data_IF_243518552240
#
_entry.id   IF_243518552240
#
_cell.length_a   1.000
_cell.length_b   1.000
_cell.length_c   1.000
_cell.angle_alpha   90.00
_cell.angle_beta   90.00
_cell.angle_gamma   90.00
#
_symmetry.space_group_name_H-M   'P 1'
#
loop_
_entity.id
_entity.type
_entity.pdbx_description
1 polymer ?
#
# COMPACT_ATOMS: atom_id res chain seq x y z
N UNK A 1 9.43 2.11 5.11
CA UNK A 1 10.09 1.69 4.76
C UNK A 1 11.16 2.36 4.11
N UNK A 2 12.33 1.80 4.29
CA UNK A 2 13.45 2.88 3.54
C UNK A 2 14.66 2.14 2.89
N UNK A 3 15.40 2.85 2.64
CA UNK A 3 16.72 2.90 2.43
C UNK A 3 17.82 3.81 2.46
N UNK A 4 19.58 3.50 2.68
CA UNK A 4 20.24 4.58 2.61
C UNK A 4 21.75 4.41 1.75
N UNK A 5 22.19 5.20 2.32
CA UNK A 5 23.66 5.62 0.56
C UNK A 5 24.59 4.39 1.24
N UNK A 6 24.34 3.50 2.18
CA UNK A 6 25.22 1.93 2.59
C UNK A 6 24.61 1.27 1.70
N UNK A 7 22.90 0.85 1.05
CA UNK A 7 22.77 -0.10 0.52
C UNK A 7 21.86 -1.12 2.04
N UNK A 8 21.51 -0.55 3.29
CA UNK A 8 21.05 -0.72 4.08
C UNK A 8 19.47 -0.83 3.68
N UNK A 9 18.26 -1.53 3.93
CA UNK A 9 17.08 -1.40 3.42
C UNK A 9 16.31 -1.94 4.83
N UNK A 10 15.44 -1.36 4.98
CA UNK A 10 14.09 -1.85 6.49
C UNK A 10 13.53 -1.43 5.55
N UNK A 11 12.38 -1.95 6.31
CA UNK A 11 10.82 -2.03 6.40
C UNK A 11 10.23 -2.38 7.84
N UNK A 12 9.22 -1.94 7.73
CA UNK A 12 8.55 -1.93 9.21
C UNK A 12 7.02 -2.02 8.95
N UNK A 13 6.26 -3.06 10.09
CA UNK A 13 5.07 -3.37 9.73
C UNK A 13 4.22 -3.76 11.20
N UNK A 14 3.03 -3.17 11.28
CA UNK A 14 2.31 -3.58 12.25
C UNK A 14 2.16 -5.29 12.76
N UNK A 15 2.32 -5.78 13.74
CA UNK A 15 2.00 -6.52 14.44
C UNK A 15 1.00 -6.54 15.93
N UNK A 16 -0.23 -7.06 15.49
CA UNK A 16 -0.61 -7.80 16.84
C UNK A 16 -0.46 -8.73 17.62
N UNK A 17 0.51 -8.34 18.70
CA UNK A 17 0.89 -9.44 19.29
C UNK A 17 -0.12 -9.16 20.92
N UNK A 18 0.25 -10.36 21.76
CA UNK A 18 -0.31 -10.56 23.32
C UNK A 18 0.35 -9.32 24.24
N UNK A 19 1.15 -8.99 23.95
CA UNK A 19 1.97 -7.92 24.94
C UNK A 19 1.40 -6.77 24.54
N UNK A 20 0.64 -6.28 25.83
CA UNK A 20 0.56 -4.52 25.60
C UNK A 20 1.37 -3.62 25.06
N UNK A 21 0.80 -2.70 24.46
CA UNK A 21 1.42 -1.61 23.70
C UNK A 21 1.62 -0.70 24.59
N UNK A 22 2.70 0.33 24.76
CA UNK A 22 2.94 1.37 25.81
C UNK A 22 2.52 2.94 25.34
N UNK A 23 2.16 3.31 26.20
CA UNK A 23 1.58 5.09 25.22
C UNK A 23 2.40 5.77 24.93
N UNK A 24 3.86 5.40 25.51
CA UNK A 24 5.38 6.72 25.50
C UNK A 24 6.23 5.31 24.77
N UNK A 25 7.31 5.85 24.19
CA UNK A 25 8.34 5.12 23.32
C UNK A 25 8.42 5.26 22.15
N UNK A 26 9.47 4.52 21.50
CA UNK A 26 9.33 4.40 20.01
C UNK A 26 8.72 3.77 19.71
N UNK A 27 8.14 4.67 18.37
CA UNK A 27 7.65 4.33 17.18
C UNK A 27 8.00 2.77 16.38
N UNK A 28 7.64 2.08 15.25
CA UNK A 28 8.52 1.29 14.64
C UNK A 28 8.87 2.19 13.12
N UNK A 29 8.07 3.83 12.90
CA UNK A 29 8.37 4.46 12.31
C UNK A 29 9.95 5.65 12.85
N UNK A 30 10.23 5.53 13.94
CA UNK A 30 11.12 6.28 14.75
C UNK A 30 12.40 5.32 14.42
N UNK A 31 11.87 4.04 14.84
CA UNK A 31 13.29 2.62 14.65
C UNK A 31 13.53 2.48 13.09
N UNK A 32 12.80 2.73 12.13
CA UNK A 32 13.10 2.72 10.78
C UNK A 32 14.17 3.95 10.48
N UNK A 33 13.52 5.14 11.06
CA UNK A 33 13.95 6.48 10.55
C UNK A 33 15.83 6.37 11.61
N UNK A 34 15.54 5.97 12.63
CA UNK A 34 17.13 6.03 13.69
C UNK A 34 18.08 5.01 12.91
N UNK A 35 17.70 4.03 12.09
CA UNK A 35 18.36 2.75 11.69
C UNK A 35 19.45 3.66 10.26
N UNK A 36 18.26 3.96 9.95
CA UNK A 36 18.97 4.20 8.31
C UNK A 36 19.75 5.30 8.29
N UNK A 37 19.33 6.45 9.59
CA UNK A 37 20.33 7.40 9.74
C UNK A 37 21.81 7.09 10.19
N UNK A 38 22.06 5.77 11.17
CA UNK A 38 23.04 5.54 11.92
C UNK A 38 24.13 4.32 11.75
N UNK A 39 23.42 3.35 10.64
CA UNK A 39 24.05 2.16 10.35
C UNK A 39 24.68 2.19 8.65
N UNK A 40 25.33 1.16 8.62
CA UNK A 40 26.07 0.80 7.59
C UNK A 40 25.54 -0.25 7.29
N UNK A 41 24.79 -1.60 7.76
CA UNK A 41 24.72 -3.07 7.81
C UNK A 41 23.43 -3.31 8.58
N UNK A 42 22.76 -4.12 7.97
CA UNK A 42 21.65 -4.81 8.98
C UNK A 42 21.87 -5.48 10.04
N UNK A 43 23.04 -5.79 10.53
CA UNK A 43 23.76 -6.21 12.00
C UNK A 43 24.10 -5.06 12.43
N UNK A 44 23.95 -3.88 12.52
CA UNK A 44 24.23 -2.65 13.05
C UNK A 44 22.87 -2.21 13.56
N UNK A 45 22.19 -2.38 11.89
CA UNK A 45 20.54 -2.06 12.11
C UNK A 45 19.73 -2.51 13.52
N UNK A 46 20.07 -4.18 13.70
CA UNK A 46 19.89 -5.01 14.25
C UNK A 46 19.97 -4.25 15.90
N UNK A 47 21.37 -4.25 16.02
CA UNK A 47 21.90 -3.85 17.43
C UNK A 47 21.63 -2.64 17.82
N UNK A 48 21.09 -1.51 16.66
CA UNK A 48 20.66 -0.70 16.76
C UNK A 48 19.25 -0.02 17.55
N UNK A 49 18.32 -0.88 16.97
CA UNK A 49 17.07 -1.02 17.71
C UNK A 49 17.27 -1.96 18.95
N UNK A 50 17.71 -3.09 19.17
CA UNK A 50 18.14 -3.34 20.62
C UNK A 50 18.33 -2.99 21.41
N UNK A 51 19.08 -1.94 20.99
CA UNK A 51 19.89 -0.82 22.30
C UNK A 51 18.80 0.14 22.56
N UNK A 52 18.37 0.88 21.53
CA UNK A 52 17.11 1.74 21.12
C UNK A 52 15.57 0.94 21.83
N UNK A 53 15.52 -0.07 21.86
CA UNK A 53 14.53 -0.19 22.46
C UNK A 53 14.53 -0.68 24.23
N UNK A 54 15.75 -0.92 24.34
CA UNK A 54 16.35 -0.96 25.79
C UNK A 54 16.26 -0.25 26.61
N UNK A 55 16.29 1.34 26.13
CA UNK A 55 16.69 2.57 26.51
C UNK A 55 15.60 3.21 26.65
N UNK A 56 14.80 3.11 25.20
CA UNK A 56 13.58 4.01 25.35
C UNK A 56 12.20 3.31 25.24
N UNK A 57 12.14 2.23 25.26
CA UNK A 57 10.59 1.30 25.12
C UNK A 57 10.32 1.41 23.86
N UNK A 58 9.40 0.37 23.52
CA UNK A 58 8.28 1.07 22.22
C UNK A 58 7.12 1.10 22.54
N UNK A 59 6.03 1.93 21.95
CA UNK A 59 5.03 2.70 22.28
C UNK A 59 4.89 3.75 21.65
N UNK A 60 3.92 4.51 22.08
CA UNK A 60 3.26 5.69 21.08
C UNK A 60 1.97 5.50 19.74
N UNK A 61 1.61 6.89 20.14
CA UNK A 61 0.43 6.86 19.03
C UNK A 61 1.04 6.44 17.52
N UNK A 62 0.67 5.89 16.80
CA UNK A 62 0.85 5.15 15.29
C UNK A 62 -0.20 5.52 14.43
N UNK A 63 -1.07 6.50 14.86
CA UNK A 63 -2.31 6.95 13.90
C UNK A 63 -1.88 8.19 13.81
N UNK A 64 -2.57 8.63 12.64
CA UNK A 64 -2.73 10.16 12.36
C UNK A 64 -4.12 11.00 12.33
N UNK A 65 -5.38 10.06 12.31
CA UNK A 65 -6.81 10.55 12.42
C UNK A 65 -6.85 10.21 13.77
N UNK A 66 -6.74 9.30 14.24
CA UNK A 66 -7.28 8.30 15.23
C UNK A 66 -5.78 7.86 16.41
N UNK A 67 -6.35 7.14 17.83
CA UNK A 67 -5.18 6.70 18.20
C UNK A 67 -5.19 5.09 17.68
N UNK A 68 -3.53 4.71 17.47
CA UNK A 68 -3.69 3.75 17.09
C UNK A 68 -2.09 2.75 17.24
N UNK A 69 -2.29 1.90 18.10
CA UNK A 69 -1.07 1.20 19.12
C UNK A 69 -0.62 0.25 18.76
N UNK A 70 0.37 -0.11 18.41
CA UNK A 70 0.94 -1.68 17.87
C UNK A 70 2.17 -1.67 18.60
N UNK A 71 2.66 -2.85 18.47
CA UNK A 71 4.31 -3.50 18.52
C UNK A 71 4.84 -3.59 17.15
N UNK A 72 5.88 -3.85 16.96
CA UNK A 72 7.41 -3.46 15.87
C UNK A 72 8.10 -4.53 16.53
N UNK A 73 8.41 -5.17 17.66
CA UNK A 73 9.89 -5.25 17.80
C UNK A 73 10.39 -6.93 18.04
N UNK A 74 9.64 -7.41 16.25
CA UNK A 74 9.61 -8.47 16.26
C UNK A 74 10.13 -8.21 14.73
N UNK A 75 11.39 -9.40 13.49
CA UNK A 75 11.31 -8.77 12.64
C UNK A 75 10.78 -9.95 11.50
N UNK A 76 9.70 -9.88 11.45
CA UNK A 76 9.09 -10.24 10.00
C UNK A 76 8.13 -9.37 8.97
N UNK A 77 7.94 -9.21 7.85
CA UNK A 77 7.37 -8.69 7.15
C UNK A 77 5.94 -9.59 6.70
N UNK A 78 5.24 -9.67 7.48
CA UNK A 78 3.63 -9.41 7.12
C UNK A 78 3.11 -9.10 8.15
N UNK A 79 1.91 -8.88 8.08
CA UNK A 79 0.85 -8.02 9.08
C UNK A 79 0.54 -9.35 10.10
N UNK A 80 0.59 -10.70 10.29
CA UNK A 80 0.90 -11.47 10.95
C UNK A 80 2.67 -11.96 11.35
N UNK A 81 2.26 -12.33 12.70
CA UNK A 81 3.41 -13.08 12.98
C UNK A 81 3.77 -14.57 12.30
N UNK A 82 4.41 -14.78 11.53
CA UNK A 82 4.81 -15.59 10.39
C UNK A 82 6.09 -16.60 11.10
N UNK A 83 6.90 -16.50 11.98
CA UNK A 83 7.95 -16.98 12.57
C UNK A 83 7.62 -18.51 13.29
N UNK A 84 8.28 -18.91 13.26
CA UNK A 84 8.16 -20.74 13.57
C UNK A 84 8.63 -20.72 14.67
N UNK A 85 9.22 -22.13 14.88
CA UNK A 85 10.41 -22.64 15.73
C UNK A 85 11.57 -22.05 16.12
N UNK A 86 12.29 -22.07 16.67
CA UNK A 86 13.57 -21.07 16.94
C UNK A 86 14.82 -21.27 16.13
N UNK A 87 14.84 -22.62 15.47
CA UNK A 87 15.37 -22.81 14.30
C UNK A 87 14.95 -22.13 12.93
N UNK A 88 13.96 -21.71 13.09
CA UNK A 88 13.36 -20.34 11.76
C UNK A 88 14.26 -19.44 12.05
N UNK A 89 14.79 -18.87 12.91
CA UNK A 89 15.55 -17.57 13.44
C UNK A 89 16.78 -17.31 12.99
N UNK A 90 17.64 -16.67 12.53
CA UNK A 90 18.74 -15.88 12.16
C UNK A 90 19.91 -16.23 14.12
N UNK A 91 18.66 -14.64 14.35
CA UNK A 91 19.03 -14.20 15.97
C UNK A 91 17.56 -13.82 16.47
N UNK A 92 17.52 -13.84 17.68
CA UNK A 92 16.34 -12.83 18.64
C UNK A 92 17.13 -12.47 20.05
N UNK A 93 16.18 -11.90 20.96
CA UNK A 93 16.84 -11.25 21.91
C UNK A 93 16.72 -12.37 22.93
N UNK A 94 17.73 -12.58 23.74
CA UNK A 94 18.08 -12.99 25.28
C UNK A 94 17.21 -13.76 25.94
N UNK A 95 15.80 -12.50 26.34
CA UNK A 95 14.32 -12.72 27.40
C UNK A 95 13.48 -13.40 26.13
N UNK A 96 13.85 -13.63 24.85
CA UNK A 96 12.63 -13.81 24.62
C UNK A 96 11.76 -15.35 24.84
N UNK A 97 12.54 -16.24 24.79
CA UNK A 97 11.90 -17.64 25.25
C UNK A 97 12.13 -17.11 26.62
N UNK A 98 12.72 -16.74 27.80
CA UNK A 98 12.47 -16.27 29.10
C UNK A 98 11.04 -15.90 29.17
N UNK A 99 10.87 -14.89 28.47
CA UNK A 99 9.44 -14.23 28.85
C UNK A 99 8.33 -14.61 28.11
N UNK A 100 8.03 -16.05 27.40
CA UNK A 100 7.51 -16.96 26.80
C UNK A 100 6.88 -17.59 27.80
N UNK A 101 8.26 -18.20 28.82
CA UNK A 101 8.38 -19.04 30.03
C UNK A 101 7.91 -18.83 30.86
N UNK A 102 8.10 -17.66 31.23
CA UNK A 102 7.36 -16.58 32.40
C UNK A 102 5.87 -16.66 32.13
N UNK A 103 5.48 -16.35 31.10
CA UNK A 103 4.37 -15.89 30.71
C UNK A 103 3.15 -17.43 30.48
N UNK A 104 3.71 -18.63 30.72
CA UNK A 104 3.25 -19.88 30.49
C UNK A 104 3.16 -20.12 28.56
N UNK A 105 3.48 -18.95 28.07
CA UNK A 105 2.77 -19.66 26.93
C UNK A 105 4.08 -20.44 25.97
N UNK A 106 4.94 -20.86 26.56
CA UNK A 106 5.41 -22.18 26.13
C UNK A 106 5.75 -23.10 27.38
N UNK A 107 6.58 -24.37 27.67
CA UNK A 107 7.07 -24.83 28.90
C UNK A 107 8.82 -24.59 28.77
N UNK A 108 9.69 -24.74 27.46
CA UNK A 108 10.96 -24.95 27.43
C UNK A 108 11.27 -23.80 26.14
N UNK A 109 12.49 -24.10 25.84
CA UNK A 109 13.39 -24.14 24.40
C UNK A 109 12.63 -24.57 23.02
N UNK A 110 12.18 -26.16 23.45
CA UNK A 110 12.16 -26.88 22.62
C UNK A 110 10.65 -26.84 21.89
N UNK A 111 9.80 -26.47 22.95
CA UNK A 111 8.22 -26.14 22.34
C UNK A 111 8.11 -24.79 22.14
N UNK A 112 8.73 -23.79 21.97
CA UNK A 112 8.50 -22.55 21.88
C UNK A 112 8.62 -22.37 20.41
N UNK A 113 7.20 -21.87 19.85
CA UNK A 113 6.91 -21.63 18.73
C UNK A 113 6.34 -20.25 18.54
N UNK A 114 7.29 -19.16 18.16
CA UNK A 114 6.53 -17.50 17.85
C UNK A 114 5.61 -17.16 17.98
N UNK A 115 5.19 -17.76 16.46
CA UNK A 115 3.57 -17.48 16.60
C UNK A 115 2.80 -18.29 17.30
N UNK A 116 2.61 -19.39 17.72
CA UNK A 116 1.97 -19.64 18.88
C UNK A 116 1.60 -18.88 20.58
N UNK A 117 3.22 -18.32 20.27
CA UNK A 117 3.47 -17.72 22.04
C UNK A 117 3.14 -16.50 21.96
N UNK A 118 3.56 -15.61 21.00
CA UNK A 118 2.70 -14.39 20.64
C UNK A 118 2.20 -13.67 20.30
N UNK A 119 0.86 -14.63 18.87
CA UNK A 119 0.12 -14.01 18.36
C UNK A 119 -0.82 -14.90 19.55
N UNK A 120 -2.53 -14.52 19.41
CA UNK A 120 -3.77 -15.22 19.98
C UNK A 120 -4.14 -14.91 21.53
N UNK A 121 -5.05 -15.42 21.75
CA UNK A 121 -5.23 -14.72 23.54
C UNK A 121 -4.45 -14.27 24.22
N UNK A 122 -5.68 -12.67 24.61
CA UNK A 122 -4.55 -12.27 25.63
C UNK A 122 -5.81 -12.35 27.12
N UNK A 123 -4.90 -12.27 28.30
CA UNK A 123 -6.16 -12.73 29.18
C UNK A 123 -6.82 -11.10 29.44
N UNK A 124 -6.66 -10.24 28.69
CA UNK A 124 -7.09 -8.86 29.47
C UNK A 124 -7.82 -8.82 27.42
N UNK A 125 -9.41 -8.96 28.12
CA UNK A 125 -10.78 -8.29 27.18
C UNK A 125 -10.66 -7.54 26.01
N UNK A 126 -9.74 -6.60 26.54
CA UNK A 126 -10.14 -5.28 25.53
C UNK A 126 -8.66 -5.42 24.44
N UNK A 127 -7.63 -6.35 24.74
CA UNK A 127 -6.25 -6.57 23.99
C UNK A 127 -6.98 -7.72 23.03
N UNK A 128 -7.77 -8.29 23.66
CA UNK A 128 -8.07 -9.57 23.15
C UNK A 128 -9.35 -9.24 21.79
N UNK A 129 -10.21 -8.83 22.22
CA UNK A 129 -10.93 -8.14 20.61
C UNK A 129 -10.15 -7.53 19.67
N UNK A 130 -9.46 -6.57 20.09
CA UNK A 130 -8.46 -5.97 19.14
C UNK A 130 -7.58 -6.78 18.46
N UNK A 131 -6.79 -7.55 18.94
CA UNK A 131 -5.69 -8.25 18.32
C UNK A 131 -6.34 -9.89 17.50
N UNK A 132 -7.23 -10.27 17.86
CA UNK A 132 -7.94 -11.09 17.12
C UNK A 132 -8.80 -10.92 16.20
N UNK A 133 -9.35 -9.73 15.96
CA UNK A 133 -10.49 -9.14 15.22
C UNK A 133 -9.29 -8.21 13.91
N UNK A 134 -8.30 -7.82 14.43
CA UNK A 134 -7.15 -6.83 13.59
C UNK A 134 -6.76 -7.76 12.97
N UNK A 135 -6.02 -8.87 13.36
CA UNK A 135 -5.45 -9.97 12.36
C UNK A 135 -5.69 -10.79 11.80
N UNK A 136 -7.49 -11.25 11.92
CA UNK A 136 -8.47 -11.62 11.09
C UNK A 136 -8.71 -10.86 9.56
N UNK A 137 -9.39 -9.70 10.41
CA UNK A 137 -9.36 -8.60 8.88
C UNK A 137 -8.25 -8.25 8.32
N UNK A 138 -6.93 -8.21 9.10
CA UNK A 138 -5.90 -7.48 8.27
C UNK A 138 -5.41 -8.66 7.00
N UNK A 139 -6.30 -9.61 6.89
CA UNK A 139 -5.89 -11.22 6.04
C UNK A 139 -4.97 -11.11 5.85
N UNK A 140 -3.65 -11.34 6.77
CA UNK A 140 -2.13 -10.97 6.52
C UNK A 140 -1.40 -12.83 6.00
N UNK A 141 -2.42 -13.48 6.77
CA UNK A 141 -2.19 -15.11 5.84
C UNK A 141 -2.78 -15.48 4.49
N UNK A 142 -3.67 -14.49 3.80
CA UNK A 142 -4.22 -14.54 2.45
C UNK A 142 -3.02 -13.72 1.54
N UNK A 143 -2.66 -12.97 2.21
CA UNK A 143 -1.39 -11.98 1.52
C UNK A 143 -0.01 -12.96 1.18
N UNK A 144 0.20 -13.73 2.70
CA UNK A 144 1.61 -14.08 2.89
C UNK A 144 1.37 -15.66 1.73
N UNK A 145 0.27 -16.56 2.42
CA UNK A 145 0.10 -17.20 0.99
C UNK A 145 -0.19 -17.16 -0.61
N UNK A 146 -0.18 -16.34 -0.57
CA UNK A 146 -0.41 -15.60 -2.07
C UNK A 146 1.25 -15.21 -2.71
N UNK A 147 1.54 -14.51 -1.68
CA UNK A 147 3.14 -13.61 -2.03
C UNK A 147 4.14 -15.37 -2.45
N UNK A 148 4.28 -16.01 -1.24
CA UNK A 148 4.73 -17.55 -1.76
C UNK A 148 4.60 -18.38 -2.38
N UNK A 149 3.05 -18.67 -2.64
CA UNK A 149 3.12 -19.21 -3.90
C UNK A 149 3.44 -18.51 -5.61
N UNK A 150 3.22 -17.37 -5.35
CA UNK A 150 3.96 -16.73 -6.72
C UNK A 150 5.34 -16.72 -7.20
N UNK A 151 5.81 -16.22 -5.56
CA UNK A 151 7.70 -16.61 -5.79
C UNK A 151 7.85 -18.12 -6.31
N UNK A 152 7.23 -18.99 -5.64
CA UNK A 152 7.56 -20.25 -5.67
C UNK A 152 7.47 -21.29 -7.06
N UNK A 153 5.80 -19.92 -7.41
CA UNK A 153 6.04 -21.06 -8.83
C UNK A 153 6.67 -20.08 -10.00
N UNK A 154 6.91 -18.99 -9.57
CA UNK A 154 7.60 -18.19 -10.61
C UNK A 154 9.09 -18.72 -10.48
N UNK A 155 9.94 -18.58 -9.26
CA UNK A 155 11.40 -19.71 -9.21
C UNK A 155 11.19 -21.21 -9.73
N UNK A 156 9.80 -22.02 -9.53
CA UNK A 156 10.12 -23.36 -10.29
C UNK A 156 9.96 -23.37 -11.43
N UNK A 157 9.12 -22.52 -12.31
CA UNK A 157 9.47 -22.00 -13.69
C UNK A 157 10.73 -21.56 -14.11
N UNK A 158 11.34 -20.88 -13.68
CA UNK A 158 12.61 -20.45 -13.51
C UNK A 158 14.12 -21.50 -13.79
N UNK A 159 13.81 -22.94 -12.60
CA UNK A 159 14.24 -24.07 -12.70
C UNK A 159 14.66 -25.10 -14.23
N UNK A 160 13.32 -25.02 -14.82
CA UNK A 160 13.43 -25.40 -16.03
C UNK A 160 13.85 -24.56 -17.18
N UNK A 161 15.81 -25.21 -16.81
CA UNK A 161 16.44 -24.22 -17.94
C UNK A 161 17.01 -23.00 -18.56
N UNK A 162 15.90 -22.17 -17.84
CA UNK A 162 16.33 -20.69 -18.58
C UNK A 162 16.03 -19.88 -17.80
N UNK A 163 15.75 -19.30 -16.69
CA UNK A 163 15.10 -18.26 -15.98
C UNK A 163 15.03 -17.51 -14.41
N UNK A 164 15.70 -16.93 -13.91
CA UNK A 164 16.21 -17.07 -12.42
C UNK A 164 15.32 -15.79 -12.07
N UNK A 165 14.22 -16.23 -10.75
CA UNK A 165 13.88 -15.25 -10.35
C UNK A 165 13.94 -13.96 -10.54
N UNK A 166 13.54 -13.11 -10.97
CA UNK A 166 13.59 -11.77 -11.88
C UNK A 166 13.32 -10.67 -11.00
N UNK A 167 13.86 -9.14 -11.34
CA UNK A 167 13.37 -7.98 -10.88
C UNK A 167 11.49 -7.81 -10.89
N UNK A 168 11.65 -7.85 -12.29
CA UNK A 168 10.21 -7.61 -13.32
C UNK A 168 9.33 -8.86 -12.38
N UNK A 169 9.76 -9.64 -12.08
CA UNK A 169 8.99 -10.88 -11.40
C UNK A 169 8.39 -10.59 -9.86
N UNK A 170 9.51 -9.65 -8.98
CA UNK A 170 9.11 -8.98 -8.11
C UNK A 170 8.03 -8.32 -8.00
N UNK A 171 8.14 -7.22 -9.01
CA UNK A 171 6.60 -5.63 -9.56
C UNK A 171 5.56 -6.51 -9.75
N UNK A 172 5.43 -7.83 -10.39
CA UNK A 172 4.25 -8.63 -10.81
C UNK A 172 3.48 -8.86 -9.22
N UNK A 173 4.66 -9.62 -8.34
CA UNK A 173 4.08 -10.11 -6.56
C UNK A 173 3.18 -8.92 -6.06
N UNK A 174 3.77 -8.01 -6.13
CA UNK A 174 3.51 -6.61 -5.88
C UNK A 174 2.28 -5.96 -6.30
N UNK A 175 1.85 -6.72 -7.35
CA UNK A 175 0.87 -6.20 -8.02
C UNK A 175 -0.09 -7.47 -8.59
N UNK A 176 -0.17 -8.19 -7.71
CA UNK A 176 -1.46 -9.12 -7.61
C UNK A 176 -2.64 -9.14 -7.09
N UNK A 177 -3.54 -9.34 -7.89
CA UNK A 177 -5.37 -8.95 -7.63
C UNK A 177 -6.07 -10.01 -7.55
N UNK A 178 -5.36 -11.60 -7.29
CA UNK A 178 -5.91 -13.22 -7.24
C UNK A 178 -7.54 -12.95 -6.78
N UNK A 179 -7.90 -12.09 -5.96
CA UNK A 179 -9.00 -12.63 -5.65
C UNK A 179 -10.40 -11.15 -5.89
N UNK A 180 -9.85 -10.71 -6.21
CA UNK A 180 -10.60 -9.58 -7.51
C UNK A 180 -11.15 -9.87 -8.94
N UNK A 181 -12.49 -9.68 -8.78
CA UNK A 181 -13.32 -9.90 -9.93
C UNK A 181 -13.29 -8.73 -10.74
N UNK A 182 -13.28 -8.92 -11.88
CA UNK A 182 -13.55 -7.44 -13.18
C UNK A 182 -12.16 -6.65 -12.88
N UNK A 183 -12.37 -6.23 -11.54
CA UNK A 183 -11.20 -4.50 -11.70
C UNK A 183 -11.27 -4.80 -9.62
N UNK A 184 -9.89 -4.66 -9.62
CA UNK A 184 -9.35 -4.37 -7.80
C UNK A 184 -9.86 -3.53 -7.10
N UNK A 185 -10.58 -2.71 -7.04
CA UNK A 185 -11.65 -2.33 -6.61
C UNK A 185 -12.62 -2.81 -6.15
N UNK A 186 -13.42 -3.57 -6.71
CA UNK A 186 -14.48 -4.68 -6.41
C UNK A 186 -14.42 -5.23 -5.57
N UNK A 187 -15.49 -5.82 -4.90
CA UNK A 187 -15.82 -6.82 -3.25
C UNK A 187 -15.64 -5.93 -2.40
N UNK A 188 -16.24 -6.69 -1.25
CA UNK A 188 -16.36 -6.21 -0.34
C UNK A 188 -15.56 -6.73 0.77
N UNK A 189 -14.56 -7.49 0.63
CA UNK A 189 -13.78 -8.86 1.88
C UNK A 189 -12.63 -9.46 0.96
N UNK A 190 -12.53 -8.75 -0.10
CA UNK A 190 -11.16 -9.54 -0.86
C UNK A 190 -10.14 -8.45 -0.95
N UNK A 191 -9.00 -9.11 -0.08
CA UNK A 191 -7.71 -8.50 -0.01
C UNK A 191 -6.88 -8.65 -0.40
N UNK A 192 -6.08 -7.85 -1.51
CA UNK A 192 -5.36 -8.86 -2.36
C UNK A 192 -3.50 -8.19 -2.06
N UNK A 193 -3.04 -8.57 -2.26
CA UNK A 193 -1.33 -8.16 -2.18
C UNK A 193 -1.23 -6.15 -2.62
N UNK A 194 -1.78 -6.04 -4.12
CA UNK A 194 -1.61 -4.51 -4.38
C UNK A 194 -3.52 -4.14 -3.65
N UNK A 195 -3.45 -3.52 -2.32
CA UNK A 195 -4.79 -3.42 -1.95
C UNK A 195 -5.58 -2.19 -2.57
N UNK A 196 -6.33 -2.24 -3.22
CA UNK A 196 -7.34 -1.38 -3.38
C UNK A 196 -8.83 -0.80 -2.51
N UNK A 197 -8.49 0.79 -2.16
CA UNK A 197 -9.46 0.60 -1.13
C UNK A 197 -11.15 0.90 -2.01
N UNK A 198 -11.83 0.29 -1.16
CA UNK A 198 -13.36 -0.25 -1.82
C UNK A 198 -14.21 0.63 -0.48
N UNK A 199 -15.36 -0.07 -0.66
CA UNK A 199 -16.55 0.06 0.04
C UNK A 199 -16.25 -0.76 1.56
N UNK A 200 -16.32 -0.13 2.94
CA UNK A 200 -15.68 -0.47 4.26
C UNK A 200 -17.07 -1.42 4.78
N UNK A 201 -16.86 -1.91 6.02
CA UNK A 201 -15.82 -1.63 6.84
C UNK A 201 -14.41 -2.11 6.99
N UNK A 202 -14.55 -3.18 5.93
CA UNK A 202 -13.40 -4.41 5.97
C UNK A 202 -12.21 -3.43 4.22
N UNK A 203 -13.05 -3.47 3.85
CA UNK A 203 -11.67 -2.72 2.34
C UNK A 203 -11.39 -1.17 2.39
N UNK A 204 -11.30 -0.84 3.65
CA UNK A 204 -11.17 0.49 3.19
C UNK A 204 -9.48 1.15 3.20
N UNK A 205 -8.76 0.15 3.43
CA UNK A 205 -6.89 0.49 3.45
C UNK A 205 -6.79 0.66 1.62
N UNK A 206 -5.72 1.59 1.12
CA UNK A 206 -5.26 0.95 0.01
C UNK A 206 -3.34 1.33 -0.06
N UNK A 207 -2.98 0.72 -0.70
CA UNK A 207 -1.26 0.60 -0.86
C UNK A 207 -1.04 2.34 -1.46
N UNK A 208 -0.24 2.93 -1.25
CA UNK A 208 0.28 4.10 -1.03
C UNK A 208 1.31 4.46 -1.48
N UNK A 209 2.47 3.27 -1.27
CA UNK A 209 3.44 2.92 -2.14
C UNK A 209 4.14 1.49 -2.17
N UNK A 210 5.10 1.41 -2.98
CA UNK A 210 5.89 0.62 -3.07
C UNK A 210 7.60 0.41 -3.62
N UNK A 211 8.20 -0.50 -2.75
CA UNK A 211 9.66 -0.18 -3.20
C UNK A 211 10.44 -1.80 -3.26
N UNK A 212 11.25 -1.74 -4.23
CA UNK A 212 11.65 -2.97 -4.47
C UNK A 212 13.25 -2.57 -4.32
N UNK A 213 14.22 -2.91 -3.71
CA UNK A 213 15.66 -2.84 -3.69
C UNK A 213 16.30 -4.09 -4.13
N UNK A 214 17.58 -3.67 -5.32
CA UNK A 214 18.52 -4.64 -5.40
C UNK A 214 19.76 -4.60 -4.97
N UNK A 215 19.79 -5.35 -4.12
CA UNK A 215 20.99 -5.03 -3.43
C UNK A 215 22.78 -6.02 -4.47
N UNK A 216 23.47 -5.66 -4.63
CA UNK A 216 24.39 -6.22 -5.28
C UNK A 216 25.39 -7.25 -4.31
N UNK A 217 25.77 -8.47 -4.56
CA UNK A 217 26.54 -9.46 -3.95
C UNK A 217 27.86 -8.47 -3.78
N UNK A 218 28.36 -8.27 -4.94
CA UNK A 218 29.99 -7.81 -5.19
C UNK A 218 30.12 -6.56 -4.78
N UNK A 219 31.14 -6.13 -3.91
CA UNK A 219 31.34 -4.76 -3.66
C UNK A 219 31.93 -3.92 -4.43
N UNK A 220 31.66 -4.42 -6.07
CA UNK A 220 32.20 -3.31 -7.25
C UNK A 220 31.37 -2.85 -7.71
N UNK A 221 29.61 -3.41 -7.22
CA UNK A 221 28.53 -2.70 -7.67
C UNK A 221 27.86 -2.17 -6.22
N UNK A 222 27.31 -1.19 -7.07
CA UNK A 222 25.81 -0.33 -6.40
C UNK A 222 24.38 -0.53 -5.87
N UNK A 223 24.15 -0.65 -4.86
CA UNK A 223 22.42 -0.87 -4.49
C UNK A 223 21.27 0.38 -5.41
N UNK A 224 20.75 -0.31 -6.38
CA UNK A 224 19.59 0.34 -6.78
C UNK A 224 18.36 0.13 -6.68
N UNK A 225 17.42 1.39 -6.33
CA UNK A 225 16.16 0.77 -5.22
C UNK A 225 15.12 1.40 -6.54
N UNK A 226 14.26 0.65 -6.51
CA UNK A 226 12.72 0.55 -7.71
C UNK A 226 11.81 1.54 -6.79
N UNK A 227 11.19 2.84 -6.51
CA UNK A 227 9.81 3.03 -6.11
C UNK A 227 8.57 3.74 -6.97
N UNK A 228 7.83 3.35 -7.03
CA UNK A 228 6.33 3.77 -7.36
C UNK A 228 6.33 5.47 -7.15
N UNK A 229 6.76 5.92 -5.81
CA UNK A 229 6.79 7.01 -5.67
C UNK A 229 4.70 7.40 -5.79
N UNK A 230 4.06 6.08 -5.55
CA UNK A 230 2.87 6.75 -6.04
C UNK A 230 1.86 5.69 -5.40
N UNK A 231 0.43 6.07 -5.22
CA UNK A 231 -0.46 4.95 -4.73
C UNK A 231 -0.09 3.63 -5.72
N UNK A 232 -0.77 2.46 -5.31
CA UNK A 232 -0.89 1.35 -6.55
C UNK A 232 -0.28 1.19 -7.71
N UNK A 233 0.68 0.66 -6.82
CA UNK A 233 1.68 -0.04 -8.00
C UNK A 233 1.26 -1.00 -9.44
N UNK A 234 0.36 -1.26 -8.77
CA UNK A 234 -0.76 -1.77 -10.54
C UNK A 234 -1.12 -1.02 -11.21
N UNK A 235 -1.07 0.31 -10.91
CA UNK A 235 -1.15 1.59 -12.16
C UNK A 235 -0.56 2.73 -11.85
N UNK A 236 1.05 2.23 -11.47
CA UNK A 236 1.82 3.08 -11.23
C UNK A 236 3.38 2.78 -11.98
N UNK A 237 4.50 3.41 -12.19
CA UNK A 237 5.46 2.85 -12.73
C UNK A 237 6.67 2.96 -11.45
N UNK A 238 7.37 1.71 -11.89
CA UNK A 238 9.03 1.72 -10.71
C UNK A 238 9.68 2.57 -11.35
N UNK A 239 10.27 3.64 -10.60
CA UNK A 239 11.37 4.22 -11.15
C UNK A 239 12.89 3.78 -10.29
N UNK A 240 14.07 4.16 -11.23
CA UNK A 240 14.97 3.78 -10.41
C UNK A 240 16.05 4.51 -9.88
N UNK A 241 16.17 4.34 -8.33
CA UNK A 241 17.14 5.45 -7.84
C UNK A 241 18.46 5.22 -7.12
N UNK A 242 18.94 5.82 -7.05
CA UNK A 242 20.44 5.52 -6.59
C UNK A 242 20.45 6.79 -5.53
N UNK A 243 21.35 6.18 -4.10
CA UNK A 243 21.44 7.23 -3.12
C UNK A 243 22.86 7.30 -3.16
N UNK A 244 23.15 8.06 -4.47
CA UNK A 244 24.50 8.16 -4.27
C UNK A 244 25.18 9.74 -4.50
N UNK A 245 24.35 10.71 -4.25
CA UNK A 245 24.13 11.68 -4.44
C UNK A 245 23.85 12.83 -3.02
N UNK A 246 24.11 13.88 -3.68
CA UNK A 246 23.76 15.23 -2.76
C UNK A 246 22.86 16.01 -3.61
N UNK A 247 22.41 15.37 -5.00
CA UNK A 247 21.52 15.96 -5.68
C UNK A 247 19.96 14.81 -5.43
N UNK A 248 19.29 15.51 -4.37
CA UNK A 248 17.92 14.75 -4.32
C UNK A 248 17.44 14.56 -5.79
N UNK A 249 16.69 13.47 -6.74
CA UNK A 249 16.07 13.44 -7.93
C UNK A 249 15.31 14.77 -8.04
N UNK A 250 14.76 15.40 -8.96
CA UNK A 250 14.45 16.75 -9.51
C UNK A 250 13.92 17.58 -8.63
N UNK A 251 13.67 18.91 -8.45
CA UNK A 251 12.90 20.18 -8.40
C UNK A 251 11.35 19.66 -8.20
N UNK A 252 10.84 18.70 -8.16
CA UNK A 252 9.72 18.23 -8.14
C UNK A 252 9.40 17.61 -6.88
N UNK A 253 10.87 17.35 -5.62
CA UNK A 253 11.04 17.02 -4.89
C UNK A 253 11.31 17.77 -3.43
N UNK A 254 11.60 19.01 -4.05
CA UNK A 254 12.83 20.02 -3.31
C UNK A 254 11.84 21.29 -4.08
N UNK A 255 11.14 21.73 -3.17
CA UNK A 255 10.74 22.52 -2.50
C UNK A 255 12.15 23.79 -1.72
N UNK A 256 12.62 24.33 -3.04
CA UNK A 256 13.23 25.16 -2.95
C UNK A 256 12.89 26.31 -2.61
N UNK A 257 11.52 26.67 -2.85
CA UNK A 257 10.75 27.55 -2.49
C UNK A 257 9.86 27.41 -1.32
N UNK A 258 10.29 27.71 -0.06
CA UNK A 258 9.81 27.66 0.87
C UNK A 258 8.16 28.12 1.17
N UNK A 259 7.13 27.20 0.44
CA UNK A 259 5.28 27.21 0.72
C UNK A 259 4.82 26.08 -0.22
N UNK A 260 4.96 25.46 -0.90
CA UNK A 260 4.48 24.44 -1.43
C UNK A 260 4.24 23.10 -2.19
N UNK A 261 5.05 22.52 -1.66
CA UNK A 261 5.40 20.81 -1.42
C UNK A 261 5.27 20.12 -0.52
N UNK A 262 4.96 20.50 0.55
CA UNK A 262 4.65 19.93 1.36
C UNK A 262 3.31 18.49 1.33
N UNK A 263 3.37 17.50 1.33
CA UNK A 263 2.36 16.19 1.37
C UNK A 263 1.29 16.84 2.30
N UNK A 264 0.30 17.29 1.77
CA UNK A 264 -0.76 18.32 2.56
C UNK A 264 -2.10 17.16 2.09
N UNK A 265 -2.91 17.27 3.79
CA UNK A 265 -4.50 16.60 3.50
C UNK A 265 -5.38 17.12 2.17
N UNK A 266 -4.92 18.28 1.92
CA UNK A 266 -6.04 18.97 0.95
C UNK A 266 -4.80 18.42 -0.67
N UNK A 267 -5.31 18.58 -1.61
CA UNK A 267 -5.20 17.93 -3.11
C UNK A 267 -4.34 19.53 -3.66
N UNK A 268 -3.07 18.52 -3.99
CA UNK A 268 -2.32 19.54 -4.70
C UNK A 268 -2.07 19.15 -6.31
N UNK A 269 -1.82 20.10 -7.03
CA UNK A 269 -1.92 19.55 -8.90
C UNK A 269 -0.61 19.55 -8.89
N UNK A 270 0.78 20.14 -7.84
CA UNK A 270 1.71 20.21 -7.88
C UNK A 270 2.69 19.08 -7.53
N UNK A 271 1.43 18.08 -6.49
CA UNK A 271 2.19 17.18 -5.81
C UNK A 271 1.74 15.97 -6.63
N UNK A 272 3.17 15.20 -7.21
CA UNK A 272 2.98 13.90 -7.72
C UNK A 272 2.03 12.57 -7.44
N UNK A 273 2.19 12.78 -6.05
CA UNK A 273 1.03 11.55 -5.22
C UNK A 273 -0.23 11.88 -5.60
N UNK A 274 -0.67 13.15 -5.16
CA UNK A 274 -2.30 13.42 -5.90
C UNK A 274 -2.49 13.30 -7.14
N UNK A 275 -1.59 14.06 -8.21
CA UNK A 275 -1.54 13.70 -9.69
C UNK A 275 -2.00 12.63 -9.59
N UNK A 276 -0.80 11.64 -9.45
CA UNK A 276 -1.05 10.09 -9.96
C UNK A 276 -2.71 9.24 -8.92
N UNK A 277 -2.94 10.06 -7.28
CA UNK A 277 -4.34 9.40 -7.50
C UNK A 277 -5.36 9.84 -8.10
N UNK A 278 -5.61 11.23 -8.46
CA UNK A 278 -6.55 11.51 -9.91
C UNK A 278 -6.56 10.67 -10.88
N UNK A 279 -5.03 10.09 -11.63
CA UNK A 279 -4.61 9.06 -12.47
C UNK A 279 -5.61 7.87 -12.18
N UNK A 280 -5.49 6.86 -11.46
CA UNK A 280 -5.28 6.16 -10.73
C UNK A 280 -7.20 5.83 -10.35
N UNK A 281 -7.84 6.92 -9.69
CA UNK A 281 -9.39 6.89 -9.76
C UNK A 281 -10.14 6.71 -10.80
N UNK A 282 -9.17 7.81 -12.08
CA UNK A 282 -10.09 7.69 -13.30
C UNK A 282 -9.94 6.63 -14.31
N UNK A 283 -8.55 5.88 -13.96
CA UNK A 283 -8.46 4.63 -14.34
C UNK A 283 -9.35 3.45 -14.04
N UNK A 284 -9.60 3.57 -12.67
CA UNK A 284 -10.48 2.37 -11.96
C UNK A 284 -11.70 2.65 -12.44
N UNK A 285 -12.25 3.36 -12.89
CA UNK A 285 -13.92 3.73 -13.35
C UNK A 285 -13.81 2.95 -14.58
N UNK A 286 -13.12 3.04 -15.69
CA UNK A 286 -13.07 2.25 -16.99
C UNK A 286 -11.69 1.02 -16.83
N UNK A 287 -11.95 0.51 -15.83
CA UNK A 287 -10.80 -0.14 -15.58
C UNK A 287 -10.40 -1.34 -16.62
N UNK A 288 -11.54 -2.28 -16.57
CA UNK A 288 -11.88 -3.38 -17.82
C UNK A 288 -11.33 -3.11 -19.13
N UNK A 289 -11.64 -1.61 -19.51
CA UNK A 289 -10.95 -1.01 -21.09
C UNK A 289 -9.90 -0.22 -21.27
N UNK A 290 -9.46 0.37 -20.09
CA UNK A 290 -8.11 1.02 -20.07
C UNK A 290 -7.10 -0.54 -19.63
N UNK A 291 -7.20 -1.34 -18.67
CA UNK A 291 -6.05 -2.41 -18.17
C UNK A 291 -4.99 -2.75 -18.72
N UNK A 292 -5.69 -3.48 -20.11
CA UNK A 292 -4.89 -4.17 -21.22
C UNK A 292 -3.51 -3.03 -21.52
N UNK A 293 -3.94 -1.99 -21.87
CA UNK A 293 -3.52 -1.40 -22.82
C UNK A 293 -2.16 -0.54 -21.75
N UNK A 294 -2.54 -0.58 -20.55
CA UNK A 294 -2.08 0.53 -19.47
C UNK A 294 -0.67 -0.57 -18.83
N UNK A 295 -1.23 -1.34 -18.88
CA UNK A 295 -0.13 -2.65 -18.40
C UNK A 295 0.87 -3.00 -19.42
N UNK A 296 0.48 -2.82 -20.64
CA UNK A 296 1.37 -2.94 -22.17
C UNK A 296 2.37 -1.93 -21.72
N UNK A 297 1.98 -0.40 -21.62
CA UNK A 297 2.98 0.58 -21.82
C UNK A 297 3.92 0.35 -20.54
N UNK A 298 3.33 0.25 -19.45
CA UNK A 298 3.78 0.01 -18.31
C UNK A 298 5.19 -0.57 -17.81
N UNK A 299 4.32 -1.77 -18.49
CA UNK A 299 5.69 -3.13 -18.51
C UNK A 299 7.04 -2.83 -19.34
N UNK A 300 6.79 -2.34 -20.97
CA UNK A 300 7.17 -1.53 -22.01
C UNK A 300 8.15 -0.55 -21.42
N UNK A 301 7.57 -0.09 -20.51
CA UNK A 301 9.19 0.97 -20.14
C UNK A 301 9.53 1.02 -18.91
N UNK A 302 9.11 -0.29 -17.75
CA UNK A 302 9.98 -0.72 -16.81
C UNK A 302 10.53 -2.08 -17.46
N UNK A 303 10.72 -2.18 -18.71
CA UNK A 303 11.75 -3.35 -19.39
C UNK A 303 12.71 -2.26 -19.48
N UNK A 304 12.58 -1.09 -19.88
CA UNK A 304 13.77 -0.40 -20.54
C UNK A 304 14.10 0.14 -19.30
N UNK A 305 13.83 0.34 -18.82
CA UNK A 305 14.19 0.82 -17.24
C UNK A 305 15.28 0.09 -16.67
N UNK A 306 14.74 -1.59 -16.22
CA UNK A 306 15.30 -2.44 -15.51
C UNK A 306 16.67 -2.62 -16.86
N UNK A 307 16.84 -2.98 -18.16
CA UNK A 307 17.48 -2.90 -19.31
C UNK A 307 18.72 -1.94 -18.75
N UNK A 308 18.52 -0.34 -18.98
CA UNK A 308 19.50 0.73 -18.61
C UNK A 308 19.93 0.53 -16.87
N UNK A 309 19.19 0.06 -16.25
CA UNK A 309 19.83 0.37 -14.85
C UNK A 309 20.69 -0.68 -14.20
N UNK A 310 20.46 -1.85 -14.99
CA UNK A 310 22.05 -2.91 -14.78
C UNK A 310 22.87 -2.75 -15.53
N UNK A 311 22.82 -1.15 -16.59
CA UNK A 311 24.73 -1.00 -17.25
C UNK A 311 25.11 0.32 -15.73
N UNK A 312 24.26 0.69 -15.26
CA UNK A 312 25.02 1.57 -14.49
C UNK A 312 25.05 1.22 -12.90
N UNK A 313 25.02 0.00 -12.80
CA UNK A 313 25.64 -0.75 -11.54
C UNK A 313 26.55 -1.06 -10.93
N UNK A 314 27.59 -0.84 -12.00
CA UNK A 314 29.36 -0.79 -11.78
C UNK A 314 29.95 0.77 -11.06
N UNK A 315 30.47 0.59 -10.33
CA UNK A 315 31.14 1.67 -9.36
C UNK A 315 31.71 2.75 -10.00
N UNK A 316 32.45 2.28 -11.16
CA UNK A 316 32.84 3.00 -12.12
C UNK A 316 32.01 4.41 -12.75
N UNK A 317 30.73 3.99 -12.94
CA UNK A 317 29.63 5.18 -13.81
C UNK A 317 29.62 6.19 -12.60
N UNK A 318 29.37 7.27 -13.65
CA UNK A 318 29.28 8.75 -12.45
C UNK A 318 27.99 8.80 -11.77
N UNK A 319 28.23 9.68 -10.74
CA UNK A 319 26.86 9.56 -9.98
C UNK A 319 25.97 10.40 -10.53
N UNK A 320 26.28 11.43 -11.98
CA UNK A 320 25.61 12.24 -12.62
C UNK A 320 25.02 11.64 -13.89
N UNK A 321 25.17 10.36 -14.49
CA UNK A 321 24.50 9.45 -15.12
C UNK A 321 23.31 8.91 -14.32
N UNK A 322 23.45 8.47 -13.22
CA UNK A 322 22.90 7.29 -12.52
C UNK A 322 21.95 8.79 -12.11
N UNK A 323 21.88 9.75 -11.60
CA UNK A 323 20.61 10.83 -11.22
C UNK A 323 20.29 11.30 -12.96
N UNK A 324 20.69 11.46 -13.73
CA UNK A 324 20.21 11.54 -14.89
C UNK A 324 19.28 10.46 -15.53
N UNK A 325 19.69 9.42 -15.10
CA UNK A 325 18.57 8.01 -15.63
C UNK A 325 17.54 8.18 -14.86
N UNK A 326 17.75 8.67 -13.18
CA UNK A 326 16.55 8.49 -12.74
C UNK A 326 15.72 9.22 -13.67
N UNK A 327 16.02 11.08 -13.25
CA UNK A 327 15.40 12.07 -14.00
C UNK A 327 14.69 11.60 -15.19
N UNK A 328 15.42 10.62 -16.22
CA UNK A 328 14.71 10.66 -17.46
C UNK A 328 13.61 9.68 -17.31
N UNK A 329 13.70 8.78 -16.56
CA UNK A 329 12.86 7.63 -16.19
C UNK A 329 11.81 8.12 -15.20
N UNK A 330 11.57 9.29 -14.54
CA UNK A 330 10.81 10.27 -13.88
C UNK A 330 9.82 10.92 -14.75
N UNK A 331 10.69 11.96 -15.47
CA UNK A 331 9.99 12.31 -16.86
C UNK A 331 8.94 11.53 -17.76
N UNK A 332 9.66 10.14 -18.39
CA UNK A 332 8.75 9.65 -18.92
C UNK A 332 7.61 8.78 -18.21
N UNK A 333 7.87 8.43 -17.28
CA UNK A 333 6.38 8.40 -16.39
C UNK A 333 5.21 8.63 -16.28
N UNK A 334 5.97 10.24 -15.99
CA UNK A 334 4.32 11.41 -16.03
C UNK A 334 4.17 11.52 -16.98
N UNK A 335 4.55 11.38 -18.01
CA UNK A 335 4.34 11.93 -19.44
C UNK A 335 3.50 10.56 -19.89
N UNK A 336 3.83 9.75 -19.63
CA UNK A 336 3.09 8.18 -20.23
C UNK A 336 1.36 8.07 -19.12
N UNK A 337 2.14 8.30 -17.92
CA UNK A 337 0.56 8.08 -16.20
C UNK A 337 -0.50 9.53 -17.04
N UNK A 338 0.11 10.71 -17.56
CA UNK A 338 -0.82 11.80 -18.09
C UNK A 338 -1.40 11.27 -19.56
N UNK A 339 -1.32 10.38 -19.98
CA UNK A 339 -1.62 10.08 -21.37
C UNK A 339 -2.69 8.99 -21.37
N UNK A 340 -2.65 8.35 -19.84
CA UNK A 340 -3.53 7.61 -19.63
C UNK A 340 -4.97 8.39 -19.07
N UNK A 341 -4.60 9.41 -18.12
CA UNK A 341 -5.99 10.50 -17.49
C UNK A 341 -5.96 10.90 -19.32
N UNK A 342 -5.50 11.48 -19.75
CA UNK A 342 -6.54 11.69 -21.36
C UNK A 342 -7.43 10.90 -21.51
N UNK A 343 -7.13 9.48 -21.56
CA UNK A 343 -7.49 8.44 -22.11
C UNK A 343 -9.05 8.11 -21.34
N UNK A 344 -8.84 8.16 -19.94
CA UNK A 344 -9.38 7.76 -19.06
C UNK A 344 -10.56 8.57 -19.22
N UNK A 345 -10.13 9.88 -19.01
CA UNK A 345 -10.89 11.52 -19.02
C UNK A 345 -12.23 11.54 -20.21
N UNK A 346 -11.57 11.17 -21.42
CA UNK A 346 -12.09 10.66 -22.70
C UNK A 346 -13.64 9.81 -22.62
N UNK A 347 -13.00 8.78 -21.92
CA UNK A 347 -14.17 7.68 -21.54
C UNK A 347 -15.49 8.07 -20.73
N UNK A 348 -15.00 9.19 -19.89
CA UNK A 348 -16.16 9.65 -18.93
C UNK A 348 -17.07 10.24 -19.63
N UNK A 349 -16.73 10.92 -21.13
CA UNK A 349 -18.20 11.41 -21.91
C UNK A 349 -18.54 10.47 -22.79
N UNK A 350 -18.09 9.42 -22.91
CA UNK A 350 -18.59 8.35 -23.97
C UNK A 350 -19.21 6.91 -23.20
N UNK A 351 -18.77 6.66 -22.12
CA UNK A 351 -19.39 5.45 -21.54
C UNK A 351 -19.51 5.27 -20.04
N UNK A 352 -20.67 5.00 -19.43
CA UNK A 352 -20.82 4.99 -17.89
C UNK A 352 -19.72 4.27 -17.24
N UNK A 353 -19.35 4.87 -15.96
CA UNK A 353 -18.05 4.21 -15.25
C UNK A 353 -18.46 3.20 -14.74
N UNK A 354 -17.96 1.92 -14.47
CA UNK A 354 -17.70 0.99 -14.38
C UNK A 354 -17.81 0.39 -12.21
N UNK A 355 -17.40 2.01 -11.80
CA UNK A 355 -18.43 1.74 -10.33
C UNK A 355 -19.32 1.29 -9.68
N UNK A 356 -19.23 0.74 -8.46
CA UNK A 356 -20.36 0.64 -7.81
C UNK A 356 -20.62 1.38 -7.56
N UNK A 357 -21.84 1.62 -7.15
CA UNK A 357 -22.79 3.03 -6.40
C UNK A 357 -22.36 3.29 -4.70
N UNK A 358 -21.73 2.37 -4.37
CA UNK A 358 -21.23 1.98 -2.72
C UNK A 358 -19.56 2.74 -2.76
N UNK A 359 -18.89 2.22 -4.24
CA UNK A 359 -17.84 2.86 -4.33
C UNK A 359 -17.64 4.13 -4.55
N UNK A 360 -18.59 4.67 -5.19
CA UNK A 360 -18.69 5.86 -5.53
C UNK A 360 -18.64 7.07 -4.58
N UNK A 361 -19.70 6.71 -3.85
CA UNK A 361 -20.16 7.07 -2.66
C UNK A 361 -19.07 7.68 -1.62
N UNK A 362 -18.14 6.53 -1.37
CA UNK A 362 -17.04 6.67 -0.83
C UNK A 362 -16.14 7.77 -1.14
N UNK A 363 -16.13 7.42 -2.64
CA UNK A 363 -14.97 8.40 -3.48
C UNK A 363 -15.60 9.26 -3.77
N UNK A 364 -16.60 9.96 -3.62
CA UNK A 364 -17.03 11.16 -3.02
C UNK A 364 -16.60 11.86 -1.88
N UNK A 365 -17.01 10.91 -0.84
CA UNK A 365 -16.82 11.27 0.43
C UNK A 365 -15.00 12.02 0.28
N UNK A 366 -14.06 11.06 -0.07
CA UNK A 366 -12.48 10.99 0.21
C UNK A 366 -12.36 12.09 -0.89
N UNK A 367 -13.19 12.49 -1.83
CA UNK A 367 -12.84 13.86 -2.80
C UNK A 367 -13.41 14.90 -2.30
N UNK A 368 -14.14 15.42 -1.15
CA UNK A 368 -14.70 16.53 -0.43
C UNK A 368 -13.82 16.51 0.82
N UNK A 369 -13.03 15.28 1.43
CA UNK A 369 -12.19 15.50 2.05
C UNK A 369 -10.78 16.11 2.30
N UNK A 370 -10.63 15.66 0.48
CA UNK A 370 -9.46 15.80 0.30
C UNK A 370 -9.00 17.57 -0.95
N UNK A 371 -10.47 18.20 -0.63
CA UNK A 371 -10.77 19.10 -1.28
C UNK A 371 -10.30 19.08 -3.18
N UNK A 372 -10.82 17.85 -3.59
CA UNK A 372 -10.49 17.24 -5.17
C UNK A 372 -11.53 18.29 -5.60
N UNK A 373 -10.64 19.27 -6.78
CA UNK A 373 -12.21 20.18 -7.54
C UNK A 373 -12.79 18.72 -8.26
N UNK A 374 -13.76 18.74 -8.47
CA UNK A 374 -15.50 17.90 -9.15
C UNK A 374 -14.81 17.62 -10.81
N UNK A 375 -14.20 18.75 -11.54
CA UNK A 375 -14.00 18.38 -13.06
C UNK A 375 -12.66 17.28 -13.35
N UNK A 376 -11.74 17.09 -11.87
CA UNK A 376 -10.65 16.18 -12.11
C UNK A 376 -11.43 14.65 -12.24
N UNK A 377 -12.38 14.60 -11.20
CA UNK A 377 -12.86 13.24 -11.25
C UNK A 377 -14.24 13.36 -11.06
N UNK A 378 -15.33 13.08 -12.47
CA UNK A 378 -16.44 13.31 -12.67
C UNK A 378 -16.99 11.50 -11.93
N UNK A 379 -18.37 11.86 -11.14
CA UNK A 379 -18.81 10.84 -10.80
C UNK A 379 -20.26 11.10 -10.49
N UNK A 380 -21.01 10.22 -11.09
CA UNK A 380 -22.50 10.29 -11.49
C UNK A 380 -23.07 11.26 -10.31
N UNK A 381 -24.41 11.87 -10.78
CA UNK A 381 -25.37 12.92 -10.41
C UNK A 381 -26.38 12.03 -9.88
N UNK A 382 -25.69 10.77 -8.71
CA UNK A 382 -26.77 10.62 -7.84
C UNK A 382 -27.32 11.11 -7.01
N UNK A 383 -28.03 11.71 -6.49
CA UNK A 383 -29.06 12.16 -5.48
C UNK A 383 -29.42 11.33 -4.39
N UNK A 384 -28.99 11.38 -3.19
CA UNK A 384 -30.25 10.14 -2.46
C UNK A 384 -30.19 10.54 -0.90
N UNK A 385 -31.36 9.91 -0.62
CA UNK A 385 -31.98 10.74 0.96
C UNK A 385 -30.85 10.08 1.91
N UNK A 386 -30.49 11.04 2.72
CA UNK A 386 -29.46 10.53 3.79
C UNK A 386 -30.03 9.66 4.91
N UNK A 387 -31.07 9.64 4.80
CA UNK A 387 -32.16 8.55 5.78
C UNK A 387 -31.82 7.10 5.38
N UNK A 388 -32.19 6.65 4.42
CA UNK A 388 -31.37 5.21 4.00
C UNK A 388 -30.49 4.88 4.47
N UNK A 389 -29.36 5.53 3.79
CA UNK A 389 -27.82 5.70 4.12
C UNK A 389 -27.52 5.05 5.25
N UNK A 390 -27.71 6.24 6.36
CA UNK A 390 -27.60 5.63 7.89
C UNK A 390 -28.82 4.48 8.51
N UNK A 391 -29.84 4.26 7.96
CA UNK A 391 -30.27 3.08 8.00
C UNK A 391 -29.46 1.88 7.68
N UNK A 392 -28.77 1.84 6.57
CA UNK A 392 -28.11 0.90 6.12
C UNK A 392 -26.22 0.29 6.59
N UNK A 393 -26.08 1.64 7.12
CA UNK A 393 -24.87 2.26 7.81
C UNK A 393 -24.67 1.43 9.12
N UNK A 394 -26.31 1.75 10.00
CA UNK A 394 -26.64 1.28 11.46
C UNK A 394 -26.85 -0.08 11.56
N UNK A 395 -27.40 -0.57 9.93
CA UNK A 395 -27.62 -2.43 10.41
C UNK A 395 -26.44 -3.25 10.14
N UNK A 396 -25.66 -2.71 9.22
CA UNK A 396 -24.03 -2.74 9.06
C UNK A 396 -23.59 -2.72 10.78
N UNK A 397 -23.05 -1.78 11.39
CA UNK A 397 -22.83 -1.50 12.09
C UNK A 397 -22.76 -2.51 13.27
N UNK A 398 -24.60 -2.56 13.42
CA UNK A 398 -25.37 -3.26 13.97
C UNK A 398 -24.97 -4.73 14.47
N UNK A 399 -24.70 -5.67 12.66
CA UNK A 399 -24.22 -6.51 12.78
C UNK A 399 -22.68 -6.99 13.03
N UNK A 400 -22.12 -5.85 12.66
CA UNK A 400 -20.78 -5.99 13.25
C UNK A 400 -20.65 -5.63 14.88
N UNK A 401 -21.28 -5.32 15.33
CA UNK A 401 -21.44 -5.26 16.63
C UNK A 401 -21.77 -6.49 17.91
N UNK A 402 -23.40 -7.63 17.10
CA UNK A 402 -23.42 -8.21 17.98
C UNK A 402 -23.15 -9.68 17.57
N UNK A 403 -22.78 -10.78 18.05
CA UNK A 403 -22.50 -11.77 18.13
C UNK A 403 -23.56 -12.77 17.11
N UNK A 404 -22.76 -13.97 16.83
CA UNK A 404 -23.25 -14.94 15.94
C UNK A 404 -24.94 -15.06 16.14
N UNK A 405 -25.39 -15.11 16.90
CA UNK A 405 -26.70 -15.75 17.55
C UNK A 405 -27.97 -15.21 16.80
N UNK A 406 -28.28 -14.02 15.82
CA UNK A 406 -29.00 -13.13 15.61
C UNK A 406 -28.93 -12.69 14.07
N UNK A 407 -27.60 -13.48 13.83
CA UNK A 407 -27.08 -13.41 12.07
C UNK A 407 -28.33 -13.69 11.44
N UNK A 408 -28.92 -15.26 11.20
CA UNK A 408 -29.90 -15.57 10.69
C UNK A 408 -31.08 -14.64 10.29
N UNK A 409 -31.33 -14.34 11.52
CA UNK A 409 -32.90 -13.13 11.36
C UNK A 409 -32.60 -12.21 11.01
N UNK A 410 -31.66 -11.38 11.21
CA UNK A 410 -31.18 -9.76 10.97
C UNK A 410 -30.45 -9.70 9.33
N UNK A 411 -29.89 -11.08 8.91
CA UNK A 411 -29.85 -11.28 7.21
C UNK A 411 -30.90 -11.38 6.62
N UNK A 412 -31.92 -12.26 7.42
CA UNK A 412 -32.85 -12.67 6.66
C UNK A 412 -34.08 -11.43 6.77
N UNK A 413 -34.35 -10.07 7.60
CA UNK A 413 -34.47 -9.33 7.69
C UNK A 413 -34.19 -8.30 6.73
N UNK A 414 -32.91 -8.22 6.52
CA UNK A 414 -31.98 -7.50 5.48
C UNK A 414 -32.48 -7.87 4.28
N UNK A 415 -32.63 -9.14 3.73
CA UNK A 415 -32.91 -9.84 2.36
C UNK A 415 -34.32 -9.39 2.18
N UNK A 416 -35.63 -9.63 3.11
CA UNK A 416 -36.78 -8.85 2.96
C UNK A 416 -36.86 -7.15 2.90
N UNK A 417 -36.10 -6.72 3.25
CA UNK A 417 -35.76 -5.00 3.62
C UNK A 417 -35.27 -4.50 2.07
N UNK A 418 -34.41 -5.64 1.32
CA UNK A 418 -33.96 -5.64 -0.14
C UNK A 418 -34.85 -5.93 -0.69
N UNK A 419 -35.55 -6.65 -0.48
CA UNK A 419 -36.78 -7.09 -1.64
C UNK A 419 -38.08 -6.22 -1.45
N UNK A 420 -38.36 -5.69 -0.46
CA UNK A 420 -39.82 -4.78 0.00
C UNK A 420 -38.91 -3.52 -0.98
N UNK A 421 -38.06 -2.95 -0.75
CA UNK A 421 -37.49 -1.91 -1.29
C UNK A 421 -37.30 -1.81 -2.77
N UNK A 422 -37.75 -1.96 -3.88
CA UNK A 422 -37.51 -1.98 -5.17
C UNK A 422 -36.92 -0.63 -5.49
N UNK A 423 -35.67 -0.36 -5.29
CA UNK A 423 -35.08 0.79 -6.11
C UNK A 423 -34.56 0.33 -7.50
N UNK A 424 -35.80 0.65 -8.28
CA UNK A 424 -35.66 0.90 -9.38
C UNK A 424 -35.09 1.95 -9.75
N UNK A 425 -34.06 2.38 -9.77
CA UNK A 425 -33.01 3.97 -10.42
C UNK A 425 -33.73 4.56 -11.49
N UNK A 426 -34.76 5.36 -11.58
CA UNK A 426 -34.72 5.71 -12.90
C UNK A 426 -33.79 6.51 -12.81
N UNK A 427 -32.46 6.28 -13.61
CA UNK A 427 -31.22 6.91 -14.23
C UNK A 427 -31.36 8.42 -15.30
N UNK A 428 -32.04 9.10 -15.11
CA UNK A 428 -32.40 10.51 -16.04
C UNK A 428 -31.08 10.36 -16.81
N UNK A 429 -31.20 10.12 -18.16
CA UNK A 429 -30.28 11.25 -19.51
C UNK A 429 -30.88 12.25 -19.60
N UNK A 430 -29.87 13.49 -19.01
CA UNK A 430 -29.93 14.80 -19.89
C UNK A 430 -28.73 15.37 -20.41
N UNK A 431 -28.89 15.43 -21.37
CA UNK A 431 -28.17 16.22 -22.32
C UNK A 431 -27.16 17.59 -21.57
N UNK A 432 -25.99 17.80 -21.25
CA UNK A 432 -25.53 18.96 -21.09
C UNK A 432 -24.80 19.76 -22.66
N UNK A 433 -25.16 20.68 -23.03
CA UNK A 433 -24.47 21.68 -24.40
C UNK A 433 -23.20 22.19 -23.04
N UNK A 434 -22.70 22.19 -24.16
CA UNK A 434 -21.63 22.73 -24.25
C UNK A 434 -20.26 23.38 -22.82
N UNK A 435 -20.01 22.84 -22.68
CA UNK A 435 -18.52 22.94 -22.10
C UNK A 435 -17.04 22.09 -23.34
N UNK A 436 -17.14 22.21 -24.42
CA UNK A 436 -16.16 22.76 -25.73
C UNK A 436 -15.11 23.91 -25.04
N UNK A 437 -14.03 24.09 -25.03
CA UNK A 437 -13.23 25.14 -24.49
C UNK A 437 -12.25 25.08 -23.11
N UNK A 438 -12.00 23.62 -22.81
CA UNK A 438 -11.42 23.92 -22.05
C UNK A 438 -9.92 23.03 -22.13
N UNK A 439 -9.43 22.01 -23.16
CA UNK A 439 -8.79 21.02 -23.09
C UNK A 439 -7.23 21.85 -23.72
N UNK A 440 -7.34 23.00 -24.30
CA UNK A 440 -5.82 23.89 -24.71
C UNK A 440 -5.44 24.53 -23.56
N UNK A 441 -6.35 24.66 -22.49
CA UNK A 441 -5.56 25.47 -21.39
C UNK A 441 -4.75 24.61 -20.53
N UNK A 442 -4.82 22.78 -20.04
CA UNK A 442 -3.88 22.06 -19.38
C UNK A 442 -2.72 22.13 -20.30
N UNK A 443 -2.07 22.90 -20.77
CA UNK A 443 -0.85 22.63 -20.30
C UNK A 443 0.02 22.41 -19.33
N UNK A 444 0.00 21.25 -19.28
CA UNK A 444 1.26 21.00 -18.45
C UNK A 444 2.73 20.82 -19.25
N UNK A 445 3.29 21.69 -19.47
CA UNK A 445 4.38 21.82 -20.83
C UNK A 445 5.19 23.31 -20.14
N UNK A 446 6.25 23.34 -19.43
CA UNK A 446 7.22 24.12 -19.66
C UNK A 446 6.93 25.78 -20.02
N UNK A 447 7.11 26.71 -18.93
CA UNK A 447 7.95 27.82 -19.17
C UNK A 447 8.41 28.32 -17.98
N UNK A 448 9.91 28.34 -18.12
CA UNK A 448 10.78 29.04 -17.16
C UNK A 448 11.42 27.99 -15.78
#
# INVERSE_FOLDING_TARGET
MGFNCHGLVIGNEALFTKIPSYREGLTGMDLVRLVLERCSTSREGKETIIYLLNKYGQGGNCGFTSKFYYHSRIHTISNIISFGNIQTFDEYSKNLIEQAIENRWCHSIDDFHFQKCYSGLSFYPKEFYNAFIKTHFASGQIRQHRSKDLIENLSKKSNKKSSQFTLIDMFNVLRDHKHSRNSPSNGLTNVDICMHAGFGPIKFNQTTGSLVSVIPRSNNSIPVHYATCTSLPCLSIYKPIWLVSESIPPAFISSSNNSISNPSLTYSSNNIWWKSEIINRNIIKYYNKLIKKIQFERNKLEYDIVCQSKILLSRDISQEQRNNLTVLYFHKADQLTNEWFRRAYKLSFEIESELSLCQELTWKRWRTSANIPYYLIKYSKVEFDIKNYIVLYFLLLILFLFNQFYFIIIFSLFIIYLLLIKIIPKKTKTKEKDQHIKLERLNFNDEN
#
